data_IF_278570163722
#
_entry.id   IF_278570163722
#
_cell.length_a   1.000
_cell.length_b   1.000
_cell.length_c   1.000
_cell.angle_alpha   90.00
_cell.angle_beta   90.00
_cell.angle_gamma   90.00
#
_symmetry.space_group_name_H-M   'P 1'
#
loop_
_entity.id
_entity.type
_entity.pdbx_description
1 polymer ?
#
# COMPACT_ATOMS: atom_id res chain seq x y z
N UNK A 1 16.02 0.04 -14.07
CA UNK A 1 16.92 1.33 -13.86
C UNK A 1 15.80 1.24 -12.72
N UNK A 2 16.55 1.64 -11.59
CA UNK A 2 15.75 2.08 -9.76
C UNK A 2 15.54 3.51 -10.11
N UNK A 3 14.18 3.24 -9.84
CA UNK A 3 13.66 4.63 -9.73
C UNK A 3 13.76 5.19 -8.62
N UNK A 4 14.19 6.30 -7.83
CA UNK A 4 14.68 7.49 -6.80
C UNK A 4 13.19 7.84 -6.78
N UNK A 5 13.09 7.91 -5.71
CA UNK A 5 11.99 8.99 -5.29
C UNK A 5 12.98 10.27 -4.20
N UNK A 6 12.80 11.38 -4.55
CA UNK A 6 13.60 12.07 -3.16
C UNK A 6 12.30 12.74 -2.44
N UNK A 7 12.57 13.10 -1.49
CA UNK A 7 12.11 13.53 -0.23
C UNK A 7 12.27 15.23 -0.12
N UNK A 8 11.30 16.09 0.13
CA UNK A 8 11.14 17.39 0.96
C UNK A 8 12.22 17.23 2.21
N UNK A 9 13.25 17.91 2.14
CA UNK A 9 14.01 18.44 3.91
C UNK A 9 12.63 18.21 4.37
N UNK A 10 12.79 17.57 5.79
CA UNK A 10 12.14 17.65 6.96
C UNK A 10 10.94 16.47 6.97
N UNK A 11 10.38 15.95 5.66
CA UNK A 11 9.19 14.97 5.76
C UNK A 11 9.35 13.81 6.24
N UNK A 12 8.36 13.75 7.45
CA UNK A 12 8.71 12.52 8.74
C UNK A 12 7.63 11.31 8.16
N UNK A 13 7.61 10.08 7.83
CA UNK A 13 6.43 8.96 7.69
C UNK A 13 5.15 9.56 8.33
N UNK A 14 4.38 9.34 7.27
CA UNK A 14 2.79 9.80 7.52
C UNK A 14 2.27 8.13 7.40
N UNK A 15 1.54 7.81 8.80
CA UNK A 15 0.96 6.45 8.77
C UNK A 15 -0.48 6.68 9.26
N UNK A 16 -1.59 6.60 7.88
CA UNK A 16 -3.02 6.81 8.83
C UNK A 16 -3.48 5.10 9.03
N UNK A 17 -4.43 5.26 9.29
CA UNK A 17 -5.88 4.21 9.17
C UNK A 17 -6.23 3.78 8.29
N UNK A 18 -6.45 2.48 7.64
CA UNK A 18 -7.02 2.40 6.63
C UNK A 18 -8.67 2.63 6.62
N UNK A 19 -8.98 2.75 5.33
CA UNK A 19 -10.80 2.87 5.26
C UNK A 19 -11.32 1.87 5.61
N UNK A 20 -12.57 2.05 6.82
CA UNK A 20 -13.19 1.34 6.62
C UNK A 20 -13.95 0.37 5.23
N UNK A 21 -13.63 -0.67 5.27
CA UNK A 21 -14.41 -1.42 3.68
C UNK A 21 -15.19 -2.22 4.19
N UNK A 22 -16.28 -2.60 3.55
CA UNK A 22 -17.12 -3.66 3.46
C UNK A 22 -16.44 -5.16 2.91
N UNK A 23 -16.92 -6.27 3.75
CA UNK A 23 -16.57 -7.27 3.87
C UNK A 23 -16.53 -8.48 2.40
N UNK A 24 -16.83 -8.05 1.03
CA UNK A 24 -16.82 -7.71 0.06
C UNK A 24 -15.58 -7.64 -0.45
N UNK A 25 -15.48 -5.79 0.15
CA UNK A 25 -14.02 -5.30 -0.47
C UNK A 25 -12.82 -6.03 0.00
N UNK A 26 -13.01 -6.32 1.11
CA UNK A 26 -11.98 -6.30 2.31
C UNK A 26 -11.63 -7.84 0.95
N UNK A 27 -12.32 -8.56 0.37
CA UNK A 27 -11.98 -10.09 0.12
C UNK A 27 -11.39 -9.85 -1.38
N UNK A 28 -11.86 -8.98 -2.29
CA UNK A 28 -11.90 -8.38 -3.13
C UNK A 28 -10.01 -8.03 -3.46
N UNK A 29 -9.64 -6.65 -1.79
CA UNK A 29 -8.78 -6.16 -2.25
C UNK A 29 -7.52 -7.33 -1.22
N UNK A 30 -8.15 -8.86 -0.98
CA UNK A 30 -6.86 -9.61 -0.87
C UNK A 30 -6.79 -10.65 -1.74
N UNK A 31 -7.25 -10.72 -2.98
CA UNK A 31 -7.26 -11.28 -3.93
C UNK A 31 -6.25 -10.84 -5.20
N UNK A 32 -6.77 -9.48 -5.15
CA UNK A 32 -5.86 -8.28 -5.83
C UNK A 32 -4.35 -8.42 -5.26
N UNK A 33 -4.31 -8.16 -3.78
CA UNK A 33 -3.10 -8.10 -3.43
C UNK A 33 -2.24 -9.40 -3.62
N UNK A 34 -2.70 -10.53 -3.69
CA UNK A 34 -2.07 -11.40 -3.98
C UNK A 34 -1.94 -11.86 -4.90
N UNK A 35 -2.70 -11.33 -6.11
CA UNK A 35 -2.36 -11.36 -7.27
C UNK A 35 -0.91 -10.32 -8.17
N UNK A 36 -0.70 -9.52 -7.25
CA UNK A 36 -0.05 -8.27 -7.34
C UNK A 36 1.57 -8.88 -6.87
N UNK A 37 1.67 -9.44 -5.64
CA UNK A 37 2.28 -10.25 -4.83
C UNK A 37 3.22 -11.54 -5.66
N UNK A 38 2.14 -12.48 -6.22
CA UNK A 38 2.54 -13.38 -7.48
C UNK A 38 3.28 -13.24 -8.29
N UNK A 39 2.70 -12.14 -8.91
CA UNK A 39 3.67 -11.25 -10.17
C UNK A 39 4.98 -10.43 -9.57
N UNK A 40 5.05 -10.26 -8.65
CA UNK A 40 6.54 -9.58 -8.09
C UNK A 40 6.40 -8.33 -7.61
N UNK A 41 5.17 -7.80 -8.11
CA UNK A 41 4.73 -6.22 -7.92
C UNK A 41 5.17 -5.41 -7.20
N UNK A 42 4.72 -6.03 -5.84
CA UNK A 42 4.81 -5.88 -4.55
C UNK A 42 4.92 -6.89 -3.41
N UNK A 43 5.76 -6.54 -2.05
CA UNK A 43 6.14 -7.24 -0.89
C UNK A 43 5.94 -6.38 0.29
N UNK A 44 5.62 -7.62 0.90
CA UNK A 44 5.10 -7.08 2.68
C UNK A 44 6.37 -6.50 2.63
N UNK A 45 6.23 -5.33 3.74
CA UNK A 45 7.53 -4.09 4.48
C UNK A 45 6.97 -3.73 5.61
N UNK A 46 8.21 -3.55 6.19
CA UNK A 46 8.15 -2.79 7.14
C UNK A 46 8.03 -1.31 7.90
N UNK A 47 7.88 -0.78 6.05
CA UNK A 47 7.63 0.77 6.47
C UNK A 47 6.99 2.11 7.48
N UNK A 48 8.03 2.72 8.25
CA UNK A 48 6.79 3.81 8.85
C UNK A 48 6.29 4.69 7.68
N UNK A 49 6.55 4.48 6.34
CA UNK A 49 5.28 4.88 5.72
C UNK A 49 3.97 4.30 6.08
N UNK A 50 2.83 4.46 5.32
CA UNK A 50 1.86 3.87 5.21
C UNK A 50 0.21 5.06 4.84
N UNK A 51 -0.22 4.70 3.59
CA UNK A 51 -1.08 5.12 2.72
C UNK A 51 -2.71 4.42 2.74
N UNK A 52 -3.72 4.64 3.03
CA UNK A 52 -4.83 3.99 2.88
C UNK A 52 -5.32 4.11 1.41
N UNK A 53 -5.64 2.50 1.29
CA UNK A 53 -6.34 2.20 0.10
C UNK A 53 -7.66 2.52 -0.20
N UNK A 54 -8.39 2.69 -1.66
CA UNK A 54 -9.88 2.89 -1.39
C UNK A 54 -10.42 2.41 -3.05
N UNK A 55 -11.27 1.91 -2.95
CA UNK A 55 -11.82 0.84 -4.05
C UNK A 55 -12.38 1.93 -4.66
N UNK A 56 -12.59 1.51 -6.31
CA UNK A 56 -13.45 2.82 -7.29
C UNK A 56 -14.39 2.00 -8.41
#
# INVERSE_FOLDING_TARGET
KKIQIDLVPGAAPVARAPYRLAPSEMKELTEQLKELSDKGFIKPSSSPWGAPVLFV
#
